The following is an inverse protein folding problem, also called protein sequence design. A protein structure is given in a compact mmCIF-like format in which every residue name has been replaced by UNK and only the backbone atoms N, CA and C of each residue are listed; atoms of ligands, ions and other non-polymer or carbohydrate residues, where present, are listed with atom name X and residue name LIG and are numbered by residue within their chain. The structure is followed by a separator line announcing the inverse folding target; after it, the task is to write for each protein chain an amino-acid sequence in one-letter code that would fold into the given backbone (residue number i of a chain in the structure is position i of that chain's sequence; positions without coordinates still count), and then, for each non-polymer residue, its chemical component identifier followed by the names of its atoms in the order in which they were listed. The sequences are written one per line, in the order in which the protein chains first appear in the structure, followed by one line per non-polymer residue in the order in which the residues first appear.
data_IF_683308165571
#
_entry.id   IF_683308165571
#
_cell.length_a   1.000
_cell.length_b   1.000
_cell.length_c   1.000
_cell.angle_alpha   90.00
_cell.angle_beta   90.00
_cell.angle_gamma   90.00
#
_symmetry.space_group_name_H-M   'P 1'
#
loop_
_entity.id
_entity.type
_entity.pdbx_description
1 polymer ?
#
# COMPACT_ATOMS: atom_id res chain seq x y z
N UNK A 1 51.52 -66.90 1.61
CA UNK A 1 51.29 -67.86 0.36
C UNK A 1 50.61 -66.98 -0.69
N UNK A 2 51.15 -66.65 -1.72
CA UNK A 2 51.86 -67.19 -2.66
C UNK A 2 50.50 -67.07 -3.96
N UNK A 3 51.00 -66.42 -4.64
CA UNK A 3 51.42 -66.85 -5.98
C UNK A 3 49.85 -66.71 -7.06
N UNK A 4 49.72 -66.49 -8.13
CA UNK A 4 50.47 -66.04 -9.57
C UNK A 4 49.93 -65.75 -10.61
N UNK A 5 50.21 -64.67 -11.12
CA UNK A 5 50.33 -64.17 -12.96
C UNK A 5 50.12 -65.07 -13.74
N UNK A 6 49.22 -64.33 -14.80
CA UNK A 6 49.65 -64.16 -15.80
C UNK A 6 48.64 -63.72 -17.09
N UNK A 7 49.83 -62.97 -18.10
CA UNK A 7 49.70 -62.02 -19.26
C UNK A 7 49.21 -63.04 -19.96
N UNK A 8 48.48 -62.65 -21.40
CA UNK A 8 48.44 -62.64 -22.68
C UNK A 8 47.26 -61.63 -23.53
N UNK A 9 47.24 -60.80 -24.42
CA UNK A 9 48.39 -60.58 -25.65
C UNK A 9 47.49 -59.96 -26.59
N UNK A 10 47.91 -59.29 -27.08
CA UNK A 10 47.45 -58.19 -28.43
C UNK A 10 46.73 -59.14 -29.82
N UNK A 11 45.83 -59.17 -30.00
CA UNK A 11 46.46 -58.88 -31.43
C UNK A 11 44.96 -58.11 -32.42
N UNK A 12 45.48 -57.37 -33.53
CA UNK A 12 45.00 -56.39 -34.04
C UNK A 12 43.95 -56.71 -35.40
N UNK A 13 43.02 -55.76 -35.74
CA UNK A 13 42.44 -55.26 -37.39
C UNK A 13 41.40 -56.61 -36.83
N UNK A 14 39.83 -55.76 -37.48
CA UNK A 14 39.48 -55.73 -38.76
C UNK A 14 38.36 -54.86 -39.18
N UNK A 15 38.62 -53.88 -40.23
CA UNK A 15 37.51 -52.88 -40.77
C UNK A 15 36.60 -53.65 -40.88
N UNK A 16 35.05 -53.12 -40.71
CA UNK A 16 33.90 -52.69 -41.30
C UNK A 16 33.25 -51.46 -40.95
N UNK A 17 32.17 -50.90 -41.37
CA UNK A 17 31.78 -49.79 -41.94
C UNK A 17 30.29 -50.16 -41.40
N UNK A 18 29.97 -49.40 -40.57
CA UNK A 18 28.60 -48.86 -39.95
C UNK A 18 28.61 -47.69 -39.99
N UNK A 19 27.24 -47.23 -40.49
CA UNK A 19 26.77 -45.74 -40.64
C UNK A 19 26.36 -45.39 -39.42
N UNK A 20 26.95 -43.85 -39.07
CA UNK A 20 26.61 -43.26 -37.92
C UNK A 20 25.31 -42.57 -38.30
N UNK A 21 23.98 -43.06 -37.76
CA UNK A 21 22.94 -41.96 -37.58
C UNK A 21 22.94 -40.59 -36.34
N UNK A 22 23.05 -39.60 -37.04
CA UNK A 22 23.74 -38.53 -36.11
C UNK A 22 22.29 -38.33 -35.56
N UNK A 23 21.46 -39.04 -34.16
CA UNK A 23 20.45 -38.42 -33.53
C UNK A 23 20.60 -36.67 -32.66
N UNK A 24 20.26 -35.95 -33.88
CA UNK A 24 20.57 -34.60 -33.30
C UNK A 24 19.02 -34.32 -32.10
N UNK A 25 19.54 -34.49 -31.10
CA UNK A 25 18.79 -34.17 -29.31
C UNK A 25 18.20 -32.50 -30.07
N UNK A 26 17.54 -32.28 -30.39
CA UNK A 26 16.58 -30.63 -29.98
C UNK A 26 16.68 -30.70 -28.49
N UNK A 27 17.79 -29.73 -27.97
CA UNK A 27 17.54 -29.21 -26.82
C UNK A 27 16.19 -28.17 -27.27
N UNK A 28 15.49 -28.49 -26.72
CA UNK A 28 14.26 -27.15 -26.62
C UNK A 28 14.08 -26.53 -25.23
N UNK A 29 15.29 -25.48 -25.01
CA UNK A 29 15.32 -24.66 -24.63
C UNK A 29 13.94 -23.71 -23.77
N UNK A 30 12.92 -24.24 -23.17
CA UNK A 30 12.04 -23.51 -22.45
C UNK A 30 12.58 -21.86 -21.86
N UNK A 31 12.03 -21.06 -23.65
CA UNK A 31 12.68 -19.96 -23.63
C UNK A 31 11.45 -19.49 -22.66
N UNK A 32 11.30 -18.74 -21.17
CA UNK A 32 10.73 -18.17 -20.36
C UNK A 32 9.90 -16.78 -21.00
N UNK A 33 8.60 -16.69 -21.15
CA UNK A 33 7.64 -15.72 -21.94
C UNK A 33 8.31 -14.68 -21.81
N UNK A 34 8.48 -13.93 -22.44
CA UNK A 34 8.86 -12.64 -22.35
C UNK A 34 7.89 -11.54 -20.78
N UNK A 35 8.66 -10.75 -20.34
CA UNK A 35 7.52 -10.16 -19.23
C UNK A 35 6.86 -9.40 -19.59
N UNK A 36 5.55 -9.38 -19.37
CA UNK A 36 4.58 -8.40 -19.95
C UNK A 36 5.57 -7.08 -19.97
N UNK A 37 4.75 -6.18 -21.01
CA UNK A 37 5.32 -4.83 -20.84
C UNK A 37 4.48 -4.46 -19.98
N UNK A 38 4.91 -3.43 -19.16
CA UNK A 38 4.08 -2.49 -18.99
C UNK A 38 2.62 -1.98 -20.22
N UNK A 39 1.79 -1.95 -20.05
CA UNK A 39 1.10 -0.81 -20.72
C UNK A 39 1.61 0.67 -20.43
N UNK A 40 2.00 0.94 -21.49
CA UNK A 40 3.00 2.20 -22.03
C UNK A 40 2.55 3.62 -22.39
N UNK A 41 1.00 3.69 -22.40
CA UNK A 41 0.32 4.98 -22.23
C UNK A 41 1.00 6.52 -21.08
N UNK A 42 0.92 7.44 -22.07
CA UNK A 42 0.78 8.44 -21.00
C UNK A 42 -0.42 8.54 -19.76
N UNK A 43 -0.39 8.91 -18.97
CA UNK A 43 -1.39 8.90 -17.68
C UNK A 43 -1.31 10.52 -17.84
N UNK A 44 -2.56 10.93 -18.13
CA UNK A 44 -2.69 12.85 -17.38
C UNK A 44 -3.57 12.80 -16.49
N UNK A 45 -3.54 13.71 -15.43
CA UNK A 45 -4.45 13.72 -14.18
C UNK A 45 -4.52 15.52 -14.14
N UNK A 46 -5.77 15.67 -14.13
CA UNK A 46 -6.42 17.28 -14.37
C UNK A 46 -7.22 17.39 -13.25
N UNK A 47 -6.69 18.56 -12.15
CA UNK A 47 -7.78 18.69 -11.02
C UNK A 47 -8.88 19.61 -11.58
N UNK A 48 -10.10 18.67 -11.51
CA UNK A 48 -11.16 18.81 -11.37
C UNK A 48 -12.24 19.40 -10.24
N UNK A 49 -11.58 19.95 -9.05
CA UNK A 49 -12.41 20.64 -8.17
C UNK A 49 -11.42 20.12 -6.32
N UNK A 50 -11.65 20.93 -6.07
CA UNK A 50 -11.40 20.95 -4.30
C UNK A 50 -12.11 21.76 -3.58
N UNK A 51 -12.26 20.75 -1.89
CA UNK A 51 -12.99 21.50 -0.69
C UNK A 51 -12.07 20.86 0.39
N UNK A 52 -12.05 22.22 1.24
CA UNK A 52 -11.76 22.24 2.52
C UNK A 52 -12.84 22.17 3.47
N UNK A 53 -12.30 21.66 4.39
CA UNK A 53 -13.50 21.17 5.64
C UNK A 53 -12.66 22.56 6.52
N UNK A 54 -13.48 23.00 7.94
CA UNK A 54 -13.34 23.92 8.69
C UNK A 54 -12.52 22.91 9.90
N UNK A 55 -10.96 24.11 9.71
CA UNK A 55 -10.48 22.51 10.95
C UNK A 55 -11.58 22.78 12.90
N UNK A 56 -11.66 21.72 13.35
CA UNK A 56 -12.19 21.14 14.82
C UNK A 56 -13.36 21.34 14.59
N UNK A 57 -14.35 21.14 13.15
CA UNK A 57 -15.15 20.72 12.67
C UNK A 57 -16.22 19.94 13.37
N UNK A 58 -17.40 20.13 13.91
CA UNK A 58 -17.63 19.02 14.68
C UNK A 58 -19.06 18.27 13.97
N UNK A 59 -19.14 17.05 14.07
CA UNK A 59 -20.33 16.33 13.67
C UNK A 59 -20.44 15.32 14.33
N UNK A 60 -21.75 15.08 14.68
CA UNK A 60 -22.83 14.29 15.93
C UNK A 60 -21.71 14.11 17.13
N UNK A 61 -21.29 14.69 17.80
CA UNK A 61 -20.52 14.66 18.46
C UNK A 61 -18.76 14.41 18.32
N UNK A 62 -18.36 14.24 17.64
CA UNK A 62 -17.24 13.93 16.95
C UNK A 62 -16.58 15.41 16.41
N UNK A 63 -15.24 15.54 16.62
CA UNK A 63 -14.26 16.26 15.79
C UNK A 63 -14.11 15.83 14.35
N UNK A 64 -14.46 16.25 13.69
CA UNK A 64 -14.13 15.55 12.16
C UNK A 64 -12.60 16.21 11.34
N UNK A 65 -11.50 15.47 11.73
CA UNK A 65 -10.12 15.70 11.36
C UNK A 65 -9.62 13.90 11.38
N UNK A 66 -8.27 14.01 11.30
CA UNK A 66 -7.47 12.71 11.24
C UNK A 66 -7.76 12.28 9.78
N UNK A 67 -8.09 12.52 8.55
CA UNK A 67 -9.00 11.64 7.45
C UNK A 67 -7.33 10.82 6.65
N UNK A 68 -6.78 9.89 6.94
CA UNK A 68 -5.92 9.36 6.34
C UNK A 68 -6.41 8.15 5.41
N UNK A 69 -7.82 8.04 5.79
CA UNK A 69 -8.29 6.97 4.64
C UNK A 69 -9.40 7.29 4.12
N UNK A 70 -9.61 6.75 2.54
CA UNK A 70 -11.32 7.02 1.83
C UNK A 70 -11.57 6.57 0.90
N UNK A 71 -12.52 5.76 0.50
CA UNK A 71 -13.19 5.09 -0.51
C UNK A 71 -15.18 5.56 -0.88
N UNK A 72 -15.12 4.57 -1.95
CA UNK A 72 -16.36 4.91 -2.69
C UNK A 72 -16.72 3.92 -3.48
N UNK A 73 -17.88 3.19 -2.98
CA UNK A 73 -19.19 2.08 -3.71
C UNK A 73 -19.73 2.51 -5.13
N UNK A 74 -19.15 2.29 -5.76
CA UNK A 74 -20.05 2.99 -7.15
C UNK A 74 -21.09 2.43 -7.62
N UNK A 75 -21.80 0.93 -7.13
CA UNK A 75 -22.65 0.53 -6.75
C UNK A 75 -23.75 0.99 -5.79
N UNK A 76 -23.65 1.48 -4.76
CA UNK A 76 -24.43 2.38 -3.43
C UNK A 76 -24.20 3.88 -3.45
N UNK A 77 -23.37 4.11 -4.41
CA UNK A 77 -22.65 5.63 -4.08
C UNK A 77 -22.28 5.95 -2.87
N UNK A 78 -22.36 5.43 -1.78
CA UNK A 78 -21.49 5.68 -0.64
C UNK A 78 -20.29 6.06 -0.90
N UNK A 79 -19.06 6.78 -0.19
CA UNK A 79 -18.14 7.00 0.73
C UNK A 79 -18.00 6.97 1.94
N UNK A 80 -17.07 6.44 2.07
CA UNK A 80 -16.12 6.65 3.92
C UNK A 80 -15.09 7.34 3.86
N UNK A 81 -14.72 7.65 5.09
CA UNK A 81 -13.51 8.80 5.23
C UNK A 81 -13.18 7.70 6.38
N UNK A 82 -11.78 7.43 6.76
CA UNK A 82 -11.58 6.78 8.09
C UNK A 82 -10.74 8.27 8.87
N UNK A 83 -10.57 8.23 10.40
CA UNK A 83 -10.25 8.77 11.04
C UNK A 83 -8.91 8.02 11.77
N UNK A 84 -7.70 8.51 11.28
CA UNK A 84 -6.17 8.17 12.14
C UNK A 84 -6.74 8.44 13.48
N UNK A 85 -7.71 9.07 14.74
CA UNK A 85 -7.47 9.19 15.74
C UNK A 85 -7.88 7.76 16.36
N UNK A 86 -6.71 7.54 17.78
CA UNK A 86 -6.10 6.36 18.16
C UNK A 86 -7.73 6.01 19.59
N UNK A 87 -8.26 6.64 19.18
CA UNK A 87 -9.47 6.80 20.80
C UNK A 87 -8.73 7.71 21.65
N UNK A 88 -8.07 8.75 21.01
CA UNK A 88 -7.16 9.88 21.93
C UNK A 88 -8.39 10.94 22.48
N UNK A 89 -8.94 11.57 20.86
CA UNK A 89 -9.81 12.77 20.70
C UNK A 89 -11.29 11.57 21.15
N UNK A 90 -11.88 11.07 20.59
CA UNK A 90 -13.22 10.13 20.34
C UNK A 90 -12.81 9.13 20.50
N UNK A 91 -13.55 7.56 20.00
CA UNK A 91 -13.02 6.41 19.49
C UNK A 91 -13.27 6.51 17.76
N UNK A 92 -12.37 5.45 18.11
CA UNK A 92 -11.50 4.96 16.48
C UNK A 92 -13.26 4.88 15.49
N UNK A 93 -13.43 5.61 14.48
CA UNK A 93 -14.21 5.91 13.73
C UNK A 93 -13.89 6.20 12.35
N UNK A 94 -15.49 5.60 11.19
CA UNK A 94 -14.84 6.38 10.36
C UNK A 94 -16.46 7.14 9.55
N UNK A 95 -16.25 8.23 9.13
CA UNK A 95 -17.49 8.77 8.66
C UNK A 95 -18.19 8.29 7.11
N UNK A 96 -19.28 8.48 7.34
CA UNK A 96 -20.11 8.22 5.75
C UNK A 96 -20.17 9.38 5.32
N UNK A 97 -20.15 10.11 3.86
CA UNK A 97 -20.02 11.09 2.93
C UNK A 97 -20.85 10.66 2.11
N UNK A 98 -21.73 12.38 0.90
CA UNK A 98 -21.60 12.25 -0.25
C UNK A 98 -20.78 13.01 -0.74
N UNK A 99 -19.87 12.43 -1.97
CA UNK A 99 -19.14 13.91 -2.48
C UNK A 99 -19.74 14.46 -4.19
N UNK A 100 -20.25 15.33 -4.01
CA UNK A 100 -20.86 15.63 -5.43
C UNK A 100 -19.49 16.76 -6.19
N UNK A 101 -19.21 16.47 -7.56
CA UNK A 101 -18.42 17.38 -7.98
C UNK A 101 -18.93 18.20 -8.91
N UNK A 102 -19.14 19.93 -8.83
CA UNK A 102 -19.96 21.00 -9.49
C UNK A 102 -18.99 21.91 -9.98
N UNK A 103 -19.24 22.28 -10.92
CA UNK A 103 -18.17 23.72 -11.79
C UNK A 103 -16.76 23.82 -11.31
N UNK A 104 -16.09 22.86 -10.74
CA UNK A 104 -14.67 23.07 -10.40
C UNK A 104 -14.62 23.31 -9.01
N UNK A 105 -15.49 22.37 -8.19
CA UNK A 105 -15.93 22.83 -6.70
C UNK A 105 -16.36 20.99 -6.22
N UNK A 106 -15.52 20.53 -5.00
CA UNK A 106 -16.71 19.60 -4.73
C UNK A 106 -17.43 19.70 -3.71
N UNK A 107 -18.71 19.64 -3.32
CA UNK A 107 -19.23 19.73 -2.24
C UNK A 107 -19.36 18.12 -1.22
N UNK A 108 -19.21 18.58 -0.31
CA UNK A 108 -18.44 17.15 0.66
C UNK A 108 -19.67 17.08 1.75
N UNK A 109 -20.52 16.39 1.99
CA UNK A 109 -21.14 16.54 2.93
C UNK A 109 -20.99 14.91 3.95
N UNK A 110 -20.78 15.15 5.16
CA UNK A 110 -20.69 14.46 6.31
C UNK A 110 -21.97 13.97 6.52
N UNK A 111 -22.51 12.84 6.25
CA UNK A 111 -23.57 11.70 6.57
C UNK A 111 -23.86 11.37 8.11
N UNK A 112 -23.24 10.15 8.17
CA UNK A 112 -23.33 9.70 9.48
C UNK A 112 -21.78 9.35 9.97
N UNK A 113 -21.34 9.39 11.45
CA UNK A 113 -20.12 8.78 11.82
C UNK A 113 -20.24 7.62 12.41
N UNK A 114 -19.51 6.28 12.13
CA UNK A 114 -19.55 5.26 12.80
C UNK A 114 -18.18 5.01 14.00
N UNK A 115 -18.67 4.02 14.94
CA UNK A 115 -17.57 3.84 15.84
C UNK A 115 -17.03 2.37 15.98
N UNK A 116 -16.20 1.86 15.47
CA UNK A 116 -15.17 1.25 15.03
C UNK A 116 -14.72 0.19 16.03
N UNK A 117 -15.46 -0.89 16.73
CA UNK A 117 -15.33 -1.88 17.71
C UNK A 117 -14.79 -3.23 17.65
N UNK A 118 -14.24 -3.06 18.83
CA UNK A 118 -13.21 -4.88 19.12
C UNK A 118 -14.25 -6.09 18.88
N UNK A 119 -13.35 -6.89 18.96
CA UNK A 119 -14.28 -8.55 19.03
C UNK A 119 -15.49 -8.46 19.71
N UNK A 120 -14.92 -7.35 20.97
CA UNK A 120 -16.03 -7.61 22.00
C UNK A 120 -16.99 -6.64 22.39
N UNK A 121 -17.22 -6.16 21.29
CA UNK A 121 -18.14 -5.09 21.19
C UNK A 121 -17.98 -3.74 21.20
N UNK A 122 -17.15 -3.32 22.43
CA UNK A 122 -16.82 -2.45 22.81
C UNK A 122 -15.71 -1.42 21.66
N UNK A 123 -15.75 0.04 21.69
CA UNK A 123 -15.13 0.95 21.47
C UNK A 123 -13.33 0.58 21.76
N UNK A 124 -12.79 0.81 20.62
CA UNK A 124 -11.34 0.44 20.97
C UNK A 124 -10.91 1.65 21.59
N UNK A 125 -10.19 1.08 23.12
CA UNK A 125 -9.24 1.83 24.38
C UNK A 125 -8.55 2.50 22.77
N UNK A 126 -8.40 4.26 24.12
CA UNK A 126 -7.04 4.87 23.89
C UNK A 126 -5.40 4.25 24.35
N UNK A 127 -4.77 4.48 23.77
CA UNK A 127 -3.31 4.29 23.96
C UNK A 127 -2.76 4.19 25.66
N UNK A 128 -3.44 4.98 26.34
CA UNK A 128 -3.16 5.47 27.54
C UNK A 128 -3.80 3.90 28.72
N UNK A 129 -4.60 3.08 28.15
CA UNK A 129 -5.73 2.12 28.65
C UNK A 129 -4.59 0.85 28.62
N UNK A 130 -5.15 -0.14 28.99
CA UNK A 130 -4.55 -1.64 28.62
C UNK A 130 -5.86 -1.65 27.89
N UNK A 131 -5.43 -2.90 26.68
CA UNK A 131 -6.11 -3.41 25.64
C UNK A 131 -5.99 -3.40 24.09
N UNK A 132 -6.55 -3.85 23.62
CA UNK A 132 -6.06 -3.97 22.20
C UNK A 132 -6.58 -2.12 21.84
N UNK A 133 -5.40 -1.46 21.20
CA UNK A 133 -4.96 -0.54 20.51
C UNK A 133 -4.69 -0.23 19.05
N UNK A 134 -5.75 0.62 18.36
CA UNK A 134 -5.78 0.68 17.22
C UNK A 134 -5.28 2.32 16.63
N UNK A 135 -4.44 2.26 15.55
CA UNK A 135 -4.11 3.28 15.20
C UNK A 135 -4.43 3.20 13.62
N UNK A 136 -5.62 3.45 13.31
CA UNK A 136 -6.93 2.97 12.03
C UNK A 136 -5.83 4.11 10.72
N UNK A 137 -5.66 3.75 9.60
CA UNK A 137 -4.91 4.15 8.65
C UNK A 137 -5.40 4.34 7.73
N UNK A 138 -5.87 3.28 6.57
CA UNK A 138 -6.64 3.20 5.38
C UNK A 138 -7.71 2.29 5.34
N UNK A 139 -8.71 2.32 4.61
CA UNK A 139 -10.04 1.92 4.76
C UNK A 139 -10.51 1.27 2.73
N UNK A 140 -11.05 0.22 2.89
CA UNK A 140 -12.10 0.07 1.44
C UNK A 140 -13.09 -0.51 2.11
N UNK A 141 -14.18 0.05 1.07
CA UNK A 141 -15.67 -1.22 1.43
C UNK A 141 -15.39 -2.17 0.52
N UNK A 142 -15.97 -3.14 1.30
CA UNK A 142 -16.32 -3.75 0.75
C UNK A 142 -17.79 -4.18 -0.26
N UNK A 143 -17.52 -5.06 -1.43
CA UNK A 143 -18.75 -5.11 -2.67
C UNK A 143 -20.16 -5.62 -1.86
N UNK A 144 -21.35 -4.97 -2.21
CA UNK A 144 -22.58 -5.79 -1.76
C UNK A 144 -22.81 -4.94 -0.32
N UNK A 145 -22.01 -4.06 0.23
CA UNK A 145 -22.20 -3.80 1.64
C UNK A 145 -22.10 -4.71 2.57
N UNK A 146 -21.53 -5.48 2.27
CA UNK A 146 -20.92 -6.21 3.74
C UNK A 146 -20.33 -6.08 4.53
N UNK A 147 -19.59 -5.21 4.47
CA UNK A 147 -18.65 -4.22 5.35
C UNK A 147 -17.48 -2.93 4.47
N UNK A 148 -16.37 -2.61 5.40
CA UNK A 148 -15.61 -2.18 5.07
C UNK A 148 -14.22 -3.34 5.92
N UNK A 149 -13.10 -3.10 5.19
CA UNK A 149 -11.35 -3.28 5.24
C UNK A 149 -10.69 -2.30 5.68
N UNK A 150 -10.30 -2.53 6.67
CA UNK A 150 -9.38 -1.45 7.37
C UNK A 150 -7.99 -1.33 7.52
N UNK A 151 -6.83 -0.95 7.51
CA UNK A 151 -5.34 -1.14 8.61
C UNK A 151 -5.84 -0.40 9.66
N UNK A 152 -4.39 -1.15 10.53
CA UNK A 152 -4.09 -0.10 12.12
C UNK A 152 -2.64 -0.56 12.06
N UNK A 153 -1.99 0.74 12.07
CA UNK A 153 -0.45 0.43 12.27
C UNK A 153 0.06 0.00 13.52
N UNK A 154 -0.87 -0.23 14.53
CA UNK A 154 -0.43 -0.75 16.00
C UNK A 154 0.18 0.50 16.50
N UNK A 155 1.04 -0.53 17.64
CA UNK A 155 1.88 0.40 18.60
C UNK A 155 2.78 -0.58 19.38
N UNK A 156 4.44 -0.55 19.21
CA UNK A 156 5.14 -1.36 20.09
C UNK A 156 4.97 -1.01 21.21
N UNK A 157 4.99 -0.18 21.63
CA UNK A 157 4.82 0.50 23.14
C UNK A 157 3.88 -0.35 24.24
N UNK A 158 2.88 -1.23 23.22
CA UNK A 158 1.82 -1.71 24.31
C UNK A 158 1.71 -3.56 23.46
N UNK A 159 3.07 -3.29 22.59
CA UNK A 159 3.38 -4.73 22.16
C UNK A 159 1.93 -5.09 21.18
N UNK A 160 1.25 -4.33 20.53
CA UNK A 160 0.07 -4.48 19.48
C UNK A 160 0.92 -4.66 17.96
N UNK A 161 0.59 -5.64 17.44
CA UNK A 161 1.12 -5.59 15.72
C UNK A 161 0.46 -4.38 14.87
N UNK A 162 1.05 -4.22 14.14
CA UNK A 162 -0.07 -3.76 12.83
C UNK A 162 -1.59 -4.71 12.48
N UNK A 163 -2.47 -4.19 12.02
CA UNK A 163 -3.42 -5.30 11.63
C UNK A 163 -4.14 -4.95 10.50
N UNK A 164 -5.07 -5.89 9.64
CA UNK A 164 -6.06 -5.70 8.90
C UNK A 164 -7.06 -6.39 9.38
N UNK A 165 -8.04 -5.45 9.75
CA UNK A 165 -9.42 -5.98 10.10
C UNK A 165 -10.73 -6.00 8.81
N UNK A 166 -11.65 -6.45 9.31
CA UNK A 166 -13.00 -6.44 8.46
C UNK A 166 -13.77 -6.55 10.02
N UNK A 167 -14.83 -5.40 9.24
CA UNK A 167 -15.74 -4.95 10.11
C UNK A 167 -16.98 -4.81 9.28
N UNK A 168 -18.29 -4.87 9.92
CA UNK A 168 -18.97 -4.57 9.27
C UNK A 168 -19.40 -2.85 9.47
N UNK A 169 -20.48 -2.44 8.13
CA UNK A 169 -21.06 -1.14 7.84
C UNK A 169 -21.34 -0.28 9.60
N UNK A 170 -21.95 -0.85 10.42
CA UNK A 170 -21.88 -0.30 11.54
C UNK A 170 -21.03 -0.24 12.61
N UNK A 171 -20.00 -0.59 12.00
CA UNK A 171 -18.29 -0.44 13.02
C UNK A 171 -18.15 -1.96 13.73
N UNK A 172 -18.69 -2.95 13.44
CA UNK A 172 -18.68 -4.00 14.54
C UNK A 172 -17.83 -5.10 13.65
N UNK A 173 -16.77 -5.35 14.62
CA UNK A 173 -15.44 -6.51 14.00
C UNK A 173 -15.90 -7.99 13.82
N UNK A 174 -16.00 -8.24 12.47
CA UNK A 174 -16.46 -9.34 11.67
C UNK A 174 -14.96 -10.49 12.09
N UNK A 175 -13.53 -9.91 11.70
CA UNK A 175 -12.25 -10.42 11.69
C UNK A 175 -11.46 -9.69 11.97
N UNK A 176 -10.19 -10.36 12.28
CA UNK A 176 -8.52 -9.66 12.04
C UNK A 176 -8.09 -10.52 11.20
N UNK A 177 -7.03 -10.52 10.00
CA UNK A 177 -6.45 -11.00 9.36
C UNK A 177 -5.21 -11.81 9.40
N UNK A 178 -4.95 -13.36 9.30
CA UNK A 178 -3.56 -13.85 10.32
C UNK A 178 -2.47 -13.11 9.24
N UNK A 179 -1.37 -12.59 9.91
CA UNK A 179 -0.27 -11.52 9.35
C UNK A 179 1.19 -12.81 9.28
N UNK A 180 1.63 -12.29 8.53
CA UNK A 180 3.09 -13.01 8.25
C UNK A 180 3.80 -12.78 9.82
N UNK A 181 4.31 -13.51 10.07
CA UNK A 181 5.32 -13.48 11.92
C UNK A 181 6.01 -12.21 11.79
N UNK A 182 7.19 -11.95 10.10
CA UNK A 182 7.66 -10.59 10.08
C UNK A 182 6.90 -9.33 10.58
N UNK A 183 5.78 -8.91 10.64
CA UNK A 183 4.79 -8.11 10.99
C UNK A 183 4.81 -7.80 12.56
N UNK A 184 4.73 -8.74 13.28
CA UNK A 184 5.01 -8.43 14.79
C UNK A 184 6.49 -7.80 15.28
N UNK A 185 6.16 -6.65 16.02
CA UNK A 185 6.77 -5.96 16.87
C UNK A 185 7.72 -7.37 17.59
N UNK A 186 9.26 -7.57 16.95
CA UNK A 186 10.11 -8.06 17.76
C UNK A 186 10.69 -8.23 18.87
N UNK A 187 10.67 -8.95 20.05
CA UNK A 187 11.53 -8.84 21.06
C UNK A 187 13.46 -9.01 20.77
N UNK A 188 13.25 -8.74 19.65
CA UNK A 188 14.59 -8.76 19.10
C UNK A 188 14.84 -7.61 18.59
N UNK A 189 16.34 -6.81 18.95
CA UNK A 189 16.36 -5.37 18.13
C UNK A 189 16.66 -5.50 16.66
N UNK A 190 16.40 -4.52 16.01
CA UNK A 190 16.99 -4.67 15.00
C UNK A 190 15.83 -5.70 13.86
N UNK A 191 14.99 -5.68 14.30
CA UNK A 191 13.58 -6.50 12.92
C UNK A 191 12.42 -6.43 13.82
N UNK A 192 11.58 -6.85 13.20
CA UNK A 192 9.88 -5.69 12.89
C UNK A 192 9.99 -4.67 11.96
N UNK A 193 8.08 -4.25 12.35
CA UNK A 193 8.08 -2.85 12.03
C UNK A 193 8.75 -1.72 13.06
N UNK A 194 8.92 -0.59 12.21
CA UNK A 194 9.15 0.93 13.00
C UNK A 194 7.95 0.63 13.66
N UNK A 195 8.32 1.74 14.94
CA UNK A 195 6.87 2.82 14.99
C UNK A 195 6.82 4.09 14.36
N UNK A 196 4.66 3.60 14.10
CA UNK A 196 4.70 5.06 13.01
C UNK A 196 5.01 4.69 11.83
N UNK A 197 5.58 3.73 11.31
CA UNK A 197 6.23 3.59 9.91
C UNK A 197 5.49 2.18 9.22
N UNK A 198 4.36 1.30 9.38
CA UNK A 198 3.51 0.12 9.16
C UNK A 198 2.57 0.27 8.27
N UNK A 199 1.62 -0.06 8.38
CA UNK A 199 0.35 -0.42 7.46
C UNK A 199 -0.20 0.73 7.05
N UNK A 200 0.14 1.72 6.38
CA UNK A 200 -0.03 3.02 5.73
C UNK A 200 -1.54 2.55 4.30
N UNK A 201 -1.13 1.72 3.34
CA UNK A 201 -2.03 1.81 2.61
C UNK A 201 -2.62 0.36 1.92
N UNK A 202 -3.66 0.75 1.74
CA UNK A 202 -4.39 -0.54 1.40
C UNK A 202 -5.71 -0.50 0.10
N UNK A 203 -5.11 -1.43 -0.94
CA UNK A 203 -6.30 -1.42 -2.08
C UNK A 203 -6.86 -3.04 -2.31
N UNK A 204 -8.09 -3.01 -2.63
CA UNK A 204 -8.74 -4.63 -3.54
C UNK A 204 -8.42 -4.45 -5.03
N UNK A 205 -8.12 -5.49 -5.18
CA UNK A 205 -8.32 -5.80 -7.02
C UNK A 205 -9.78 -5.46 -6.91
N UNK A 206 -10.05 -5.15 -8.52
CA UNK A 206 -11.50 -5.11 -9.18
C UNK A 206 -12.55 -5.96 -8.66
N UNK A 207 -12.03 -7.47 -8.60
CA UNK A 207 -13.07 -8.57 -7.96
C UNK A 207 -13.18 -8.13 -6.77
N UNK A 208 -12.64 -7.60 -5.84
CA UNK A 208 -12.44 -7.76 -4.37
C UNK A 208 -12.21 -8.94 -3.97
N UNK A 209 -11.23 -10.14 -4.20
CA UNK A 209 -10.76 -10.98 -3.63
C UNK A 209 -9.79 -11.18 -3.10
N UNK A 210 -8.92 -9.95 -3.62
CA UNK A 210 -7.44 -9.58 -3.22
C UNK A 210 -7.35 -8.37 -2.31
N UNK A 211 -6.95 -8.13 -1.31
CA UNK A 211 -6.58 -7.18 -0.81
C UNK A 211 -4.78 -7.03 -0.31
N UNK A 212 -4.38 -5.77 -0.86
CA UNK A 212 -2.85 -5.32 -0.84
C UNK A 212 -3.04 -3.97 0.45
N UNK A 213 -2.06 -4.76 1.35
CA UNK A 213 -1.29 -3.70 2.27
C UNK A 213 -0.34 -3.51 1.60
N UNK A 214 0.41 -2.11 1.61
CA UNK A 214 0.99 -1.44 1.63
C UNK A 214 2.18 -0.80 3.25
N UNK A 215 3.51 -1.02 3.40
CA UNK A 215 3.82 -0.72 4.67
C UNK A 215 4.35 0.87 3.79
N UNK A 216 4.20 1.59 4.97
CA UNK A 216 5.01 2.69 4.54
C UNK A 216 6.64 3.15 4.57
N UNK A 217 6.83 2.66 5.74
CA UNK A 217 8.46 2.17 5.25
C UNK A 217 9.22 1.25 5.28
N UNK A 218 10.33 0.51 5.30
CA UNK A 218 11.10 -0.49 5.24
C UNK A 218 10.88 -0.88 6.52
N UNK A 219 10.84 -2.84 6.93
CA UNK A 219 11.26 -3.08 8.21
C UNK A 219 12.48 -2.93 8.79
N UNK A 220 13.11 -3.36 10.05
CA UNK A 220 14.10 -2.71 10.57
C UNK A 220 15.18 -3.43 9.45
N UNK A 221 15.13 -4.97 9.60
CA UNK A 221 16.10 -6.18 8.95
C UNK A 221 16.26 -5.98 7.68
N UNK A 222 15.18 -5.19 6.47
CA UNK A 222 14.91 -5.25 5.62
C UNK A 222 16.28 -3.84 5.03
N UNK A 223 16.29 -2.75 5.22
CA UNK A 223 16.87 -1.58 4.94
C UNK A 223 17.16 -0.45 5.97
N UNK A 224 17.31 0.85 5.75
CA UNK A 224 17.58 1.85 6.42
C UNK A 224 16.07 2.71 5.77
N UNK A 225 15.61 3.56 6.37
CA UNK A 225 14.36 4.49 6.01
C UNK A 225 15.22 5.31 4.97
N UNK A 226 14.37 5.97 4.08
CA UNK A 226 15.27 7.34 2.87
C UNK A 226 15.64 8.33 3.90
N UNK A 227 16.13 8.62 2.95
CA UNK A 227 16.94 9.69 3.94
C UNK A 227 17.34 10.73 2.60
N UNK A 228 17.71 12.55 2.93
CA UNK A 228 18.33 13.13 1.86
C UNK A 228 19.35 12.54 0.73
N UNK A 229 19.02 12.40 -0.46
CA UNK A 229 20.02 11.87 -1.47
C UNK A 229 20.24 10.09 -1.54
N UNK A 230 19.65 9.44 -0.85
CA UNK A 230 19.41 7.89 -0.35
C UNK A 230 18.17 7.46 -0.26
N UNK A 231 17.42 6.56 -1.00
CA UNK A 231 16.37 5.87 -1.43
C UNK A 231 16.24 5.29 -0.30
N UNK A 232 15.00 4.81 0.48
CA UNK A 232 14.56 3.54 0.99
C UNK A 232 14.98 2.43 0.88
N UNK A 233 14.92 1.47 2.42
CA UNK A 233 15.34 0.00 1.98
C UNK A 233 13.68 -0.78 1.30
N UNK A 234 13.65 -1.42 0.84
CA UNK A 234 12.28 -2.34 0.35
C UNK A 234 11.22 -2.30 1.27
N UNK A 235 10.17 -1.31 1.17
CA UNK A 235 9.26 -1.34 1.99
C UNK A 235 7.87 -2.29 1.48
N UNK A 236 7.52 -3.31 2.15
CA UNK A 236 6.37 -4.46 1.80
C UNK A 236 5.20 -4.23 1.74
N UNK A 237 5.03 -4.83 0.47
CA UNK A 237 3.14 -5.02 0.22
C UNK A 237 2.72 -6.36 -0.11
N UNK A 238 1.67 -6.64 0.76
CA UNK A 238 1.44 -8.34 1.02
C UNK A 238 -0.13 -7.86 0.39
N UNK A 239 -0.32 -8.87 -0.17
CA UNK A 239 -1.38 -9.46 -1.00
C UNK A 239 -2.18 -10.58 0.06
N UNK A 240 -3.24 -10.35 0.48
CA UNK A 240 -3.96 -11.13 1.02
C UNK A 240 -5.86 -11.46 0.45
N UNK A 241 -5.77 -13.09 0.91
CA UNK A 241 -7.11 -13.77 -0.07
C UNK A 241 -8.69 -13.21 0.91
N UNK A 242 -9.26 -12.25 0.41
CA UNK A 242 -10.12 -11.53 1.18
C UNK A 242 -11.31 -12.65 1.99
N UNK A 243 -11.39 -13.61 1.18
CA UNK A 243 -12.06 -15.22 1.72
C UNK A 243 -11.35 -15.57 3.15
N UNK A 244 -10.14 -15.92 2.65
CA UNK A 244 -9.36 -16.86 4.00
C UNK A 244 -8.71 -15.60 4.76
N UNK A 245 -8.84 -14.82 4.43
CA UNK A 245 -8.10 -14.39 5.62
C UNK A 245 -6.38 -14.29 5.87
N UNK A 246 -5.77 -14.76 4.46
CA UNK A 246 -4.56 -15.05 4.63
C UNK A 246 -3.55 -14.70 4.03
N UNK A 247 -2.45 -14.04 3.89
CA UNK A 247 -1.52 -13.56 2.88
C UNK A 247 -1.15 -14.87 1.88
N UNK A 248 -1.15 -14.30 0.51
CA UNK A 248 -1.00 -15.20 -0.74
C UNK A 248 -0.36 -15.19 -1.54
N UNK A 249 0.66 -13.62 -1.05
CA UNK A 249 1.64 -13.01 -1.90
C UNK A 249 2.62 -11.79 -1.70
N UNK A 250 3.07 -10.90 -1.16
CA UNK A 250 4.02 -10.25 -1.12
C UNK A 250 5.42 -9.69 -2.40
N UNK A 251 5.45 -8.29 -2.54
CA UNK A 251 6.33 -7.86 -3.40
C UNK A 251 6.93 -6.78 -2.49
N UNK A 252 8.35 -6.32 -3.25
CA UNK A 252 9.26 -5.02 -2.57
C UNK A 252 9.04 -4.21 -3.24
N UNK A 253 8.68 -3.10 -2.87
CA UNK A 253 8.48 -1.65 -3.03
C UNK A 253 9.97 -0.72 -3.00
N UNK A 254 10.56 0.30 -3.72
CA UNK A 254 11.46 1.16 -3.16
C UNK A 254 11.24 2.20 -3.48
N UNK A 255 10.99 3.28 -2.05
CA UNK A 255 10.06 4.76 -1.77
C UNK A 255 11.92 5.08 -2.39
N UNK A 256 11.33 6.57 -3.09
CA UNK A 256 12.69 7.59 -3.43
C UNK A 256 13.09 8.13 -2.01
N UNK A 257 14.35 9.04 -2.41
CA UNK A 257 15.00 9.79 -1.77
C UNK A 257 14.19 10.27 -1.36
N UNK A 258 14.65 11.53 0.11
CA UNK A 258 14.13 12.27 0.29
C UNK A 258 14.44 13.45 -0.57
N UNK A 259 13.25 14.41 -1.07
CA UNK A 259 13.30 15.17 -2.37
C UNK A 259 14.45 16.49 -2.02
N UNK A 260 14.34 16.92 -0.94
CA UNK A 260 15.81 17.83 -0.16
C UNK A 260 15.86 18.20 0.80
N UNK A 261 16.60 18.32 1.57
CA UNK A 261 16.87 19.02 3.15
C UNK A 261 15.98 19.98 3.55
N UNK A 262 15.89 19.91 4.86
CA UNK A 262 14.82 19.96 5.66
C UNK A 262 15.59 21.71 5.87
N UNK A 263 15.06 23.11 5.56
CA UNK A 263 15.66 24.28 5.58
C UNK A 263 16.20 24.56 6.91
N UNK A 264 16.06 23.73 8.22
CA UNK A 264 17.27 23.63 9.29
C UNK A 264 17.90 22.13 9.22
N UNK A 265 19.10 22.30 8.85
CA UNK A 265 20.19 21.70 9.31
C UNK A 265 19.39 20.41 10.54
N UNK A 266 19.39 18.53 10.32
CA UNK A 266 18.86 18.37 11.34
C UNK A 266 17.55 18.04 11.69
N UNK A 267 16.51 18.88 10.88
CA UNK A 267 15.36 19.16 11.27
C UNK A 267 14.42 17.83 10.31
N UNK A 268 13.38 17.34 10.66
CA UNK A 268 12.58 16.26 10.94
C UNK A 268 12.45 16.20 9.09
N UNK A 269 13.16 15.14 8.45
CA UNK A 269 12.20 14.79 6.94
C UNK A 269 11.95 13.73 6.79
N UNK A 270 11.22 12.68 6.02
CA UNK A 270 10.83 11.48 5.72
C UNK A 270 10.53 11.69 4.00
N UNK A 271 10.11 10.45 3.94
CA UNK A 271 9.48 9.98 2.42
C UNK A 271 8.80 8.82 3.14
N UNK A 272 7.67 7.66 2.42
CA UNK A 272 7.23 7.21 2.87
C UNK A 272 5.93 6.96 2.18
N UNK A 273 5.53 5.61 1.93
CA UNK A 273 4.15 5.38 0.98
C UNK A 273 2.56 5.16 2.03
N UNK A 274 2.11 6.32 1.43
CA UNK A 274 0.80 6.52 2.19
C UNK A 274 -0.55 6.10 1.60
N UNK A 275 -0.50 5.89 0.54
CA UNK A 275 -1.78 4.81 0.00
C UNK A 275 -1.32 3.96 -1.42
N UNK A 276 -1.97 3.28 -1.53
CA UNK A 276 -2.03 2.43 -2.78
C UNK A 276 -2.87 2.15 -2.78
N UNK A 277 -3.54 1.89 -4.43
CA UNK A 277 -5.07 1.97 -5.41
C UNK A 277 -5.10 1.17 -6.71
N UNK A 278 -5.34 -0.09 -6.65
CA UNK A 278 -5.62 -1.06 -7.63
C UNK A 278 -6.40 -0.25 -9.24
N UNK A 279 -5.49 0.18 -10.30
CA UNK A 279 -6.24 0.03 -11.60
C UNK A 279 -6.55 -1.13 -12.10
N UNK A 280 -6.23 -1.92 -12.21
CA UNK A 280 -6.59 -3.11 -12.52
C UNK A 280 -5.96 -4.65 -11.46
N UNK A 281 -5.96 -5.71 -12.34
CA UNK A 281 -5.53 -6.94 -11.55
C UNK A 281 -4.35 -6.68 -11.07
N UNK A 282 -2.86 -6.02 -11.49
CA UNK A 282 -1.69 -6.42 -11.31
C UNK A 282 -1.08 -4.77 -11.42
N UNK A 283 -1.93 -3.77 -11.85
CA UNK A 283 -1.55 -2.61 -11.89
C UNK A 283 -1.96 -2.06 -10.79
N UNK A 284 -1.07 -0.71 -10.20
CA UNK A 284 -1.22 -0.72 -8.57
C UNK A 284 -0.63 0.97 -8.44
N UNK A 285 -1.47 1.86 -8.07
CA UNK A 285 -1.32 3.66 -8.24
C UNK A 285 -0.48 3.44 -6.39
N UNK A 286 0.56 4.07 -6.33
CA UNK A 286 2.01 4.54 -5.38
C UNK A 286 1.62 5.65 -4.79
N UNK A 287 1.12 6.20 -3.81
CA UNK A 287 1.25 7.77 -3.01
C UNK A 287 2.58 7.41 -2.32
N UNK A 288 3.36 8.25 -2.97
CA UNK A 288 4.73 8.96 -1.96
C UNK A 288 4.28 10.19 -1.19
N UNK A 289 4.12 10.30 -0.30
CA UNK A 289 4.31 11.47 0.97
C UNK A 289 5.56 11.46 1.46
N UNK A 290 6.58 13.17 1.32
CA UNK A 290 7.31 13.51 2.04
C UNK A 290 7.06 14.86 2.72
N UNK A 291 7.63 14.93 3.95
CA UNK A 291 7.56 15.98 4.92
C UNK A 291 9.37 16.22 4.85
N UNK A 292 9.57 17.83 4.95
CA UNK A 292 10.46 18.34 5.22
C UNK A 292 10.43 19.92 5.93
N UNK A 293 10.87 19.86 6.88
CA UNK A 293 10.98 20.55 8.14
C UNK A 293 11.45 22.11 7.55
N UNK A 294 10.20 23.36 7.26
CA UNK A 294 10.76 24.37 6.94
C UNK A 294 10.28 24.70 5.53
N UNK A 295 9.88 23.49 4.65
CA UNK A 295 9.74 23.40 3.61
C UNK A 295 8.35 22.93 2.96
N UNK A 296 7.53 21.61 3.89
CA UNK A 296 6.64 21.68 3.67
C UNK A 296 6.44 20.15 3.12
N UNK A 297 5.47 19.85 2.36
CA UNK A 297 4.92 18.42 1.59
C UNK A 297 5.12 18.44 0.19
N UNK A 298 5.82 17.10 -0.09
CA UNK A 298 6.21 16.61 -1.78
C UNK A 298 5.13 15.36 -2.02
N UNK A 299 4.39 15.07 -2.49
CA UNK A 299 3.40 14.22 -2.90
C UNK A 299 4.09 13.65 -4.10
N UNK A 300 4.02 12.53 -4.74
CA UNK A 300 4.17 11.75 -6.43
C UNK A 300 3.56 10.57 -6.18
N UNK A 301 2.75 10.51 -7.10
CA UNK A 301 1.88 9.58 -7.59
C UNK A 301 2.90 8.42 -9.01
N UNK A 302 3.52 7.36 -8.28
CA UNK A 302 3.94 6.24 -8.92
C UNK A 302 2.81 5.69 -9.61
N UNK A 303 2.93 4.81 -10.90
CA UNK A 303 2.54 3.59 -11.24
C UNK A 303 3.32 2.34 -10.76
N UNK A 304 2.63 0.96 -10.71
CA UNK A 304 3.86 -0.09 -10.71
C UNK A 304 2.94 -1.39 -11.11
N UNK A 305 3.57 -2.45 -11.66
CA UNK A 305 3.21 -3.65 -11.97
C UNK A 305 3.76 -4.49 -11.25
N UNK A 306 2.73 -4.99 -10.66
CA UNK A 306 3.13 -6.04 -9.53
C UNK A 306 3.60 -7.40 -10.07
N UNK A 307 3.24 -8.02 -11.33
CA UNK A 307 3.77 -9.32 -11.89
C UNK A 307 5.48 -8.58 -12.27
N UNK A 308 5.97 -7.46 -12.08
CA UNK A 308 7.59 -7.29 -12.33
C UNK A 308 8.42 -7.80 -11.55
N UNK A 309 7.83 -7.74 -10.06
CA UNK A 309 8.36 -7.75 -8.70
C UNK A 309 8.42 -9.04 -8.83
N UNK A 310 9.13 -10.26 -8.24
CA UNK A 310 9.50 -11.53 -7.36
C UNK A 310 8.59 -11.68 -6.35
N UNK A 311 8.09 -12.72 -5.94
CA UNK A 311 7.27 -12.93 -4.35
C UNK A 311 8.83 -12.96 -3.39
N UNK A 312 8.09 -12.53 -2.32
CA UNK A 312 8.94 -12.21 -1.26
C UNK A 312 8.25 -12.35 0.15
N UNK A 313 7.04 -13.25 -0.22
CA UNK A 313 6.64 -13.49 1.16
C UNK A 313 7.00 -14.28 1.96
N UNK A 314 8.06 -15.66 1.73
CA UNK A 314 8.88 -16.56 2.72
C UNK A 314 10.07 -16.14 2.92
N UNK A 315 10.27 -14.36 2.52
CA UNK A 315 11.54 -14.23 2.60
C UNK A 315 11.47 -13.61 4.37
N UNK A 316 12.32 -14.43 4.88
CA UNK A 316 12.29 -13.50 6.64
C UNK A 316 12.35 -11.75 6.69
N UNK A 317 13.51 -11.70 6.03
CA UNK A 317 14.50 -10.75 5.57
C UNK A 317 14.89 -10.45 3.96
N UNK A 318 14.56 -9.52 3.53
CA UNK A 318 15.28 -8.99 1.95
C UNK A 318 16.57 -8.49 1.92
N UNK A 319 17.53 -8.89 0.55
CA UNK A 319 18.83 -8.74 0.80
C UNK A 319 18.76 -8.23 -0.45
N UNK A 320 19.44 -7.03 -1.07
CA UNK A 320 20.06 -7.10 -2.26
C UNK A 320 20.30 -7.59 -3.28
N UNK A 321 19.73 -7.75 -4.37
CA UNK A 321 20.06 -8.89 -5.18
C UNK A 321 19.59 -10.47 -4.95
N UNK A 322 18.48 -10.67 -3.73
CA UNK A 322 17.73 -11.70 -3.78
C UNK A 322 15.99 -11.64 -3.83
N UNK A 323 15.84 -10.25 -4.46
CA UNK A 323 14.63 -10.33 -4.65
C UNK A 323 14.81 -9.13 -5.87
N UNK A 324 13.93 -9.16 -6.96
CA UNK A 324 13.38 -8.11 -7.82
C UNK A 324 11.99 -7.35 -7.21
N UNK A 325 12.29 -5.78 -7.07
CA UNK A 325 11.48 -4.95 -6.75
C UNK A 325 10.47 -4.59 -8.00
N UNK A 326 9.44 -3.82 -7.22
CA UNK A 326 8.66 -3.62 -8.17
C UNK A 326 9.07 -2.51 -9.33
N UNK A 327 8.55 -2.92 -10.46
CA UNK A 327 9.22 -1.69 -11.34
C UNK A 327 8.12 -0.10 -11.54
N UNK A 328 8.56 0.51 -10.82
CA UNK A 328 7.91 2.14 -10.36
C UNK A 328 7.76 2.69 -11.74
N UNK A 329 7.09 3.45 -11.96
CA UNK A 329 6.97 4.80 -13.26
C UNK A 329 5.93 6.25 -12.35
N UNK A 330 7.09 7.35 -12.24
CA UNK A 330 6.10 8.69 -11.88
C UNK A 330 5.40 8.74 -12.84
N UNK A 331 4.10 9.08 -12.34
CA UNK A 331 2.52 9.33 -12.97
C UNK A 331 2.23 11.37 -12.80
N UNK A 332 2.40 11.37 -11.80
CA UNK A 332 2.51 12.85 -11.19
C UNK A 332 2.99 13.51 -10.10
N UNK A 333 3.76 14.79 -10.13
CA UNK A 333 4.31 15.17 -9.01
C UNK A 333 2.81 16.87 -8.59
N UNK A 334 1.95 16.09 -7.89
CA UNK A 334 1.08 16.91 -7.23
C UNK A 334 0.93 18.59 -7.27
N UNK A 335 2.85 18.82 -6.84
CA UNK A 335 2.82 20.32 -7.38
C UNK A 335 2.52 21.13 -8.31
N UNK A 336 2.48 20.15 -9.92
CA UNK A 336 1.80 20.73 -10.63
C UNK A 336 0.21 20.44 -11.29
N UNK A 337 -0.24 19.99 -10.11
CA UNK A 337 -1.90 19.98 -10.81
C UNK A 337 -2.52 21.00 -10.09
N UNK A 338 -1.89 21.87 -9.53
CA UNK A 338 -2.79 23.20 -8.81
C UNK A 338 -3.85 23.14 -7.96
N UNK A 339 -3.40 22.20 -7.11
CA UNK A 339 -4.19 22.02 -5.42
C UNK A 339 -3.46 23.52 -5.00
N UNK A 340 -4.79 24.29 -4.21
CA UNK A 340 -4.58 25.35 -3.64
C UNK A 340 -3.57 25.32 -2.49
N UNK A 341 -3.61 24.10 -2.14
CA UNK A 341 -2.85 23.88 -1.35
C UNK A 341 -2.09 22.26 -1.42
N UNK A 342 -0.69 21.68 -0.94
CA UNK A 342 0.17 20.45 -0.38
C UNK A 342 -0.32 20.33 0.80
N UNK A 343 -0.55 19.00 1.66
CA UNK A 343 -0.66 18.84 2.64
C UNK A 343 -0.13 17.29 3.04
N UNK A 344 -1.11 17.04 3.95
CA UNK A 344 -0.61 15.82 4.61
C UNK A 344 -1.96 14.33 3.62
N UNK A 345 -1.47 14.23 2.28
CA UNK A 345 -2.31 13.75 1.91
C UNK A 345 -1.84 12.04 1.86
N UNK A 346 -3.26 11.37 2.62
CA UNK A 346 -3.10 9.67 2.38
C UNK A 346 -3.68 9.13 1.82
N UNK A 347 -5.07 9.72 2.26
CA UNK A 347 -5.98 9.11 1.78
C UNK A 347 -6.26 8.85 0.03
N UNK A 348 -6.40 7.63 -0.87
CA UNK A 348 -6.78 7.38 -2.07
C UNK A 348 -7.81 6.55 -2.43
N UNK A 349 -8.44 7.27 -3.78
CA UNK A 349 -9.79 6.09 -4.11
C UNK A 349 -10.22 6.52 -5.59
N UNK A 350 -10.69 5.61 -6.04
CA UNK A 350 -11.47 5.87 -7.38
C UNK A 350 -13.33 6.50 -7.12
N UNK A 351 -13.31 7.87 -7.69
CA UNK A 351 -14.53 8.12 -7.61
C UNK A 351 -15.68 7.90 -8.46
N UNK A 352 -16.91 8.35 -8.51
CA UNK A 352 -17.54 8.06 -10.29
C UNK A 352 -17.18 8.54 -11.24
N UNK A 353 -17.24 7.51 -11.91
CA UNK A 353 -16.76 7.21 -13.26
C UNK A 353 -17.38 8.70 -14.21
N UNK A 354 -16.82 9.20 -14.81
CA UNK A 354 -17.32 10.05 -15.40
C UNK A 354 -18.23 10.15 -16.93
N UNK A 355 -18.75 11.36 -17.41
CA UNK A 355 -19.87 11.15 -19.04
C UNK A 355 -18.89 10.45 -19.70
N UNK A 356 -17.43 11.01 -19.64
CA UNK A 356 -16.41 11.04 -20.71
C UNK A 356 -15.77 9.25 -21.07
N UNK A 357 -16.26 8.93 -19.80
CA UNK A 357 -15.51 7.19 -19.46
C UNK A 357 -14.45 7.26 -18.98
N UNK A 358 -13.22 8.49 -18.18
CA UNK A 358 -12.57 8.56 -17.48
C UNK A 358 -12.79 8.34 -16.29
N UNK A 359 -12.07 7.57 -15.16
CA UNK A 359 -12.09 7.83 -13.69
C UNK A 359 -11.89 9.09 -13.41
N UNK A 360 -12.65 9.71 -12.32
CA UNK A 360 -11.98 9.96 -11.48
C UNK A 360 -11.47 9.38 -10.43
N UNK A 361 -9.68 10.37 -9.67
CA UNK A 361 -9.48 9.92 -8.77
C UNK A 361 -9.41 10.99 -7.53
N UNK A 362 -10.24 10.48 -6.50
CA UNK A 362 -10.56 11.41 -5.60
C UNK A 362 -9.41 11.03 -4.49
N UNK A 363 -8.47 11.96 -3.89
CA UNK A 363 -7.77 11.91 -2.19
C UNK A 363 -8.14 12.46 -1.30
N UNK A 364 -7.61 12.18 0.12
CA UNK A 364 -7.72 13.27 1.03
C UNK A 364 -6.98 13.75 2.17
N UNK A 365 -6.70 14.73 2.03
CA UNK A 365 -5.85 15.27 3.09
C UNK A 365 -6.09 14.93 4.50
N UNK A 366 -5.16 14.07 5.58
CA UNK A 366 -5.26 14.42 7.05
C UNK A 366 -4.56 15.58 7.44
N UNK A 367 -5.75 16.31 8.70
CA UNK A 367 -4.59 17.70 9.36
C UNK A 367 -4.18 17.74 10.96
N UNK A 368 -4.61 16.28 10.97
CA UNK A 368 -4.09 15.57 12.20
C UNK A 368 -4.11 16.53 13.97
N UNK A 369 -5.46 16.71 13.55
CA UNK A 369 -5.74 17.43 14.25
C UNK A 369 -5.43 19.09 15.01
N UNK A 370 -4.58 19.39 13.76
CA UNK A 370 -3.79 20.67 13.60
C UNK A 370 -4.33 21.61 13.23
N UNK A 371 -4.78 22.84 13.60
CA UNK A 371 -4.73 23.85 13.20
C UNK A 371 -3.49 24.90 12.03
N UNK A 372 -2.52 24.11 12.00
CA UNK A 372 -1.52 24.15 10.76
C UNK A 372 -1.76 23.62 9.62
N UNK A 373 -2.44 22.52 9.18
CA UNK A 373 -2.48 21.55 8.62
C UNK A 373 -4.24 21.82 7.99
N UNK A 374 -4.63 21.37 6.78
CA UNK A 374 -6.19 20.84 6.37
C UNK A 374 -6.72 19.82 6.59
N UNK A 375 -8.01 19.48 6.42
CA UNK A 375 -8.67 18.25 5.70
C UNK A 375 -9.31 18.96 4.49
N UNK A 376 -8.59 18.44 3.41
CA UNK A 376 -8.29 18.54 2.28
C UNK A 376 -9.37 17.71 1.05
N UNK A 377 -10.26 17.39 0.09
CA UNK A 377 -10.93 16.50 -0.52
C UNK A 377 -10.26 17.63 -2.05
N UNK A 378 -9.94 16.59 -2.94
CA UNK A 378 -9.88 16.96 -4.63
C UNK A 378 -9.77 15.29 -5.33
N UNK A 379 -10.35 16.14 -6.49
CA UNK A 379 -10.74 15.08 -7.33
C UNK A 379 -9.90 15.53 -8.37
N UNK A 380 -9.39 14.32 -9.62
CA UNK A 380 -8.73 14.47 -10.81
C UNK A 380 -9.29 13.76 -11.56
N UNK A 381 -9.15 14.25 -12.92
CA UNK A 381 -9.52 13.09 -14.31
C UNK A 381 -8.48 12.82 -14.15
N UNK A 382 -8.52 11.30 -14.39
CA UNK A 382 -7.86 10.54 -14.58
C UNK A 382 -7.92 9.38 -15.80
N UNK A 383 -6.90 10.59 -17.22
CA UNK A 383 -6.81 10.04 -18.69
C UNK A 383 -5.86 9.24 -18.82
N UNK A 384 -6.19 7.39 -18.96
CA UNK A 384 -5.47 7.10 -19.57
C UNK A 384 -4.65 7.03 -21.04
N UNK A 385 -4.06 7.08 -21.71
CA UNK A 385 -4.51 7.11 -23.11
C UNK A 385 -3.64 5.99 -23.81
N UNK A 386 -4.97 5.62 -25.02
CA UNK A 386 -4.97 4.32 -25.38
C UNK A 386 -3.72 3.86 -26.28
#
# INVERSE_FOLDING_TARGET
MSLVRRRTGLDRRTFLRGTAAATAFALAGCAAPPAPTPATGPVRLRLLGESLLPHGLQFRGTTVGGLSGIDHDPATGLWVALSDDRSELQPARFYTLRIDSQAGKLDVQLLDVVTLRGADGKPFPPRATRGQVVDPEAIRILPGGRGVLWTSEGDPRVEQPPALFESRLDGSQVREFALPEMFRFAARAGTGPRDNLTFEGLALTPDARTAWVAMENTLQQDGPEPAVGRAGGPCRFTAFDVERGLAIRQVAYLPDAIPQAPRVPGGPADNGVSEILMIDEHRMLVLERAFMFGIGVSLRLYEIDTRTASDTLAQPRLREGAYRPAAKRLIADFAQLGLSRLDNTEGMCWGPRRPDGHRSLVVVSDDNFSARQVTQFAAFDYEESA
#
